data_IF_013596177270
#
_entry.id   IF_013596177270
#
_cell.length_a   1.000
_cell.length_b   1.000
_cell.length_c   1.000
_cell.angle_alpha   90.00
_cell.angle_beta   90.00
_cell.angle_gamma   90.00
#
_symmetry.space_group_name_H-M   'P 1'
#
loop_
_entity.id
_entity.type
_entity.pdbx_description
1 polymer ?
#
# COMPACT_ATOMS: atom_id res chain seq x y z
N UNK A 1 -10.85 12.16 11.23
CA UNK A 1 -9.53 12.16 10.56
C UNK A 1 -9.87 12.46 8.83
N UNK A 2 -9.19 13.42 8.36
CA UNK A 2 -9.45 13.89 7.13
C UNK A 2 -8.93 12.96 6.09
N UNK A 3 -8.94 12.66 4.89
CA UNK A 3 -8.50 11.58 3.82
C UNK A 3 -6.86 12.10 3.55
N UNK A 4 -6.58 13.14 4.07
CA UNK A 4 -5.25 13.17 3.65
C UNK A 4 -4.67 12.79 4.85
N UNK A 5 -4.61 13.09 5.74
CA UNK A 5 -4.56 12.19 7.18
C UNK A 5 -4.26 11.02 7.20
N UNK A 6 -5.57 10.22 6.58
CA UNK A 6 -5.31 8.48 6.73
C UNK A 6 -4.42 8.26 5.57
N UNK A 7 -4.43 8.65 4.47
CA UNK A 7 -3.16 8.92 3.36
C UNK A 7 -1.63 9.30 4.54
N UNK A 8 -1.33 9.73 4.91
CA UNK A 8 0.31 9.92 5.57
C UNK A 8 -0.03 9.05 6.86
N UNK A 9 -0.83 8.85 7.76
CA UNK A 9 -0.45 7.61 8.62
C UNK A 9 -1.02 5.98 7.90
N UNK A 10 -1.46 6.10 6.82
CA UNK A 10 -1.41 4.71 6.16
C UNK A 10 0.77 4.54 6.02
N UNK A 11 1.22 5.75 5.40
CA UNK A 11 2.43 5.65 5.08
C UNK A 11 3.30 5.47 6.02
N UNK A 12 3.05 5.88 7.13
CA UNK A 12 3.85 6.12 8.24
C UNK A 12 3.94 4.40 8.75
N UNK A 13 2.84 3.94 8.93
CA UNK A 13 2.66 2.27 9.23
C UNK A 13 3.41 1.46 8.45
N UNK A 14 2.97 1.76 7.14
CA UNK A 14 3.71 0.96 5.92
C UNK A 14 5.12 0.95 6.31
N UNK A 15 6.03 1.92 6.43
CA UNK A 15 7.07 2.47 6.88
C UNK A 15 7.87 1.27 7.80
N UNK A 16 6.76 1.26 9.28
CA UNK A 16 7.18 0.58 9.75
C UNK A 16 6.89 -0.74 10.11
N UNK A 17 6.34 -1.11 8.93
CA UNK A 17 5.87 -2.97 9.02
C UNK A 17 4.76 -3.03 9.74
N UNK A 18 4.10 -2.56 10.32
CA UNK A 18 2.78 -2.26 11.07
C UNK A 18 1.44 -2.47 10.67
N UNK A 19 1.57 -4.37 10.08
CA UNK A 19 0.47 -4.36 9.75
C UNK A 19 -1.02 -4.43 10.28
N UNK A 20 -1.35 -4.71 11.46
CA UNK A 20 -1.67 -4.75 12.29
C UNK A 20 -2.47 -2.95 12.53
N UNK A 21 -2.21 -2.03 12.51
CA UNK A 21 -2.19 -0.80 12.64
C UNK A 21 -2.68 -0.35 11.10
N UNK A 22 -2.23 -1.06 10.20
CA UNK A 22 -2.68 -0.65 8.74
C UNK A 22 -3.97 -1.38 8.17
N UNK A 23 -4.40 -2.27 9.02
CA UNK A 23 -5.65 -3.21 8.41
C UNK A 23 -6.88 -2.52 9.28
N UNK A 24 -6.37 -1.68 10.71
CA UNK A 24 -7.32 -1.00 11.53
C UNK A 24 -7.94 0.21 10.36
N UNK A 25 -7.14 0.93 9.24
CA UNK A 25 -7.66 1.75 9.00
C UNK A 25 -8.98 1.27 7.32
N UNK A 26 -8.79 -0.07 7.38
CA UNK A 26 -9.82 -0.74 6.14
C UNK A 26 -11.10 -0.70 6.79
N UNK A 27 -11.95 -0.94 6.49
CA UNK A 27 -13.42 -1.39 6.11
C UNK A 27 -13.39 -3.46 6.74
N UNK A 28 -14.19 -3.67 7.38
CA UNK A 28 -14.05 -5.28 7.50
C UNK A 28 -13.89 -5.43 6.29
N UNK A 29 -14.44 -5.53 5.28
CA UNK A 29 -14.76 -5.92 4.34
C UNK A 29 -13.26 -5.81 3.05
N UNK A 30 -12.34 -4.78 3.43
CA UNK A 30 -12.01 -3.77 2.93
C UNK A 30 -10.87 -4.75 1.75
N UNK A 31 -10.72 -4.47 0.96
CA UNK A 31 -9.45 -4.97 0.00
C UNK A 31 -8.20 -4.20 -0.21
N UNK A 32 -7.71 -4.93 -1.00
CA UNK A 32 -6.11 -4.52 -2.03
C UNK A 32 -5.90 -5.31 -2.73
N UNK A 33 -5.73 -4.53 -4.29
CA UNK A 33 -5.52 -5.17 -5.50
C UNK A 33 -4.51 -4.74 -6.21
N UNK A 34 -3.10 -5.36 -6.18
CA UNK A 34 -2.12 -5.14 -6.30
C UNK A 34 -1.67 -6.13 -7.56
N UNK A 35 -0.52 -5.49 -8.10
CA UNK A 35 0.00 -5.99 -9.65
C UNK A 35 0.74 -7.80 -9.32
N UNK A 36 1.40 -7.68 -8.00
CA UNK A 36 1.99 -8.53 -7.59
C UNK A 36 1.17 -9.94 -7.02
N UNK A 37 0.32 -9.68 -6.72
CA UNK A 37 -0.62 -10.67 -4.86
C UNK A 37 -1.33 -10.75 -5.42
N UNK A 38 -2.17 -10.12 -6.48
CA UNK A 38 -3.26 -9.83 -6.91
C UNK A 38 -4.60 -9.23 -5.97
N UNK A 39 -5.77 -9.86 -6.14
CA UNK A 39 -6.62 -9.45 -5.41
C UNK A 39 -7.14 -10.26 -4.16
N UNK A 40 -6.90 -9.00 -3.12
CA UNK A 40 -6.63 -9.77 -1.42
C UNK A 40 -7.63 -8.93 -0.50
N UNK A 41 -8.03 -9.55 0.73
CA UNK A 41 -8.46 -8.64 1.75
C UNK A 41 -7.49 -8.07 2.42
N UNK A 42 -7.41 -7.03 3.12
CA UNK A 42 -6.15 -6.34 3.42
C UNK A 42 -5.40 -6.90 4.23
N UNK A 43 -6.19 -7.94 5.26
CA UNK A 43 -5.19 -8.65 6.21
C UNK A 43 -4.70 -9.26 5.17
N UNK A 44 -5.05 -10.17 4.39
CA UNK A 44 -4.23 -11.41 3.82
C UNK A 44 -3.11 -10.65 2.67
N UNK A 45 -3.20 -9.49 2.16
CA UNK A 45 -2.21 -8.96 1.78
C UNK A 45 -1.10 -8.50 2.47
N UNK A 46 -1.16 -7.44 3.62
CA UNK A 46 -0.04 -6.95 4.56
C UNK A 46 0.23 -8.15 4.77
N UNK A 47 -0.34 -9.03 5.61
CA UNK A 47 0.48 -10.18 6.19
C UNK A 47 1.82 -10.60 4.90
N UNK A 48 1.36 -10.83 3.59
CA UNK A 48 2.03 -10.95 2.73
C UNK A 48 3.44 -10.61 2.03
N UNK A 49 2.89 -9.28 2.19
CA UNK A 49 3.80 -8.19 1.97
C UNK A 49 5.05 -8.14 3.10
N UNK A 50 4.57 -8.32 4.17
CA UNK A 50 5.70 -8.15 5.07
C UNK A 50 6.39 -9.12 5.29
N UNK A 51 5.76 -10.56 5.06
CA UNK A 51 6.68 -11.44 4.86
C UNK A 51 7.52 -11.61 3.67
N UNK A 52 7.26 -11.04 2.93
CA UNK A 52 8.04 -10.94 1.92
C UNK A 52 9.52 -9.80 2.04
N UNK A 53 9.13 -8.40 3.64
CA UNK A 53 9.38 -7.49 3.01
C UNK A 53 10.68 -7.64 4.66
N UNK A 54 11.76 -6.80 4.16
CA UNK A 54 12.84 -6.29 5.04
C UNK A 54 12.68 -4.87 5.70
N UNK A 55 12.70 -4.21 4.95
CA UNK A 55 12.51 -2.39 5.27
C UNK A 55 11.86 -2.22 4.05
N UNK A 56 11.31 -0.94 4.66
CA UNK A 56 10.31 -0.17 3.45
C UNK A 56 10.99 1.04 3.96
N UNK A 57 11.13 2.09 2.74
CA UNK A 57 11.78 3.76 3.09
C UNK A 57 10.54 3.87 1.93
N UNK A 58 9.89 5.16 2.29
CA UNK A 58 8.74 5.48 1.45
C UNK A 58 8.99 7.10 1.62
N UNK A 59 8.88 8.01 0.55
CA UNK A 59 8.58 9.10 0.30
C UNK A 59 7.51 9.84 -0.31
N UNK A 60 6.73 10.35 0.32
CA UNK A 60 5.28 10.80 -0.41
C UNK A 60 5.86 12.05 -1.62
N UNK A 61 4.91 12.06 -2.71
CA UNK A 61 5.50 12.85 -3.50
C UNK A 61 3.96 13.87 -3.70
N UNK A 62 3.30 13.15 -3.69
CA UNK A 62 1.73 13.99 -3.75
C UNK A 62 0.31 13.07 -3.27
N UNK A 63 -0.27 14.16 -2.85
CA UNK A 63 -1.94 12.86 -2.27
C UNK A 63 -2.86 14.23 -3.16
N UNK A 64 -3.64 13.36 -4.11
CA UNK A 64 -4.74 13.89 -4.85
C UNK A 64 -5.72 13.81 -4.48
N UNK A 65 -6.94 14.81 -4.07
CA UNK A 65 -8.56 14.45 -3.50
C UNK A 65 -8.95 14.54 -5.06
N UNK A 66 -9.95 13.67 -4.88
CA UNK A 66 -11.30 14.10 -5.86
C UNK A 66 -12.30 14.98 -5.27
N UNK A 67 -12.98 15.73 -6.05
CA UNK A 67 -13.84 16.50 -4.83
C UNK A 67 -15.52 16.04 -4.87
N UNK A 68 -15.45 15.17 -5.58
CA UNK A 68 -16.89 14.68 -6.09
C UNK A 68 -17.20 13.56 -5.46
N UNK A 69 -16.40 12.79 -5.25
CA UNK A 69 -16.56 11.39 -4.89
C UNK A 69 -14.81 10.95 -3.24
N UNK A 70 -15.66 9.72 -3.04
CA UNK A 70 -15.31 9.37 -1.72
C UNK A 70 -13.53 8.39 -1.66
N UNK A 71 -12.67 9.15 -2.79
CA UNK A 71 -11.80 8.67 -3.11
C UNK A 71 -10.23 9.87 -3.44
N UNK A 72 -9.21 9.19 -3.22
CA UNK A 72 -7.80 9.89 -3.59
C UNK A 72 -6.89 9.17 -4.04
N UNK A 73 -5.99 9.89 -4.68
CA UNK A 73 -4.44 9.39 -4.96
C UNK A 73 -3.58 9.69 -4.68
N UNK A 74 -2.98 8.30 -4.08
CA UNK A 74 -1.24 8.92 -3.19
C UNK A 74 0.01 8.40 -4.02
N UNK A 75 0.42 9.33 -4.14
CA UNK A 75 1.90 9.35 -5.46
C UNK A 75 2.52 9.20 -4.57
N UNK A 76 4.12 8.33 -4.65
CA UNK A 76 5.01 8.20 -3.43
C UNK A 76 5.96 7.51 -4.08
N UNK A 77 7.02 7.26 -3.64
CA UNK A 77 8.28 6.51 -4.05
C UNK A 77 8.61 5.14 -3.30
N UNK A 78 8.76 4.67 -3.79
CA UNK A 78 8.69 3.57 -2.64
C UNK A 78 10.23 2.17 -2.71
N UNK A 79 11.09 2.69 -1.61
CA UNK A 79 12.61 1.52 -1.56
C UNK A 79 12.09 0.89 -0.87
N UNK A 80 11.97 -0.54 -1.71
CA UNK A 80 11.81 -2.02 -0.81
C UNK A 80 13.05 -2.52 -1.01
N UNK A 81 13.20 -3.22 0.05
CA UNK A 81 14.47 -3.93 0.74
C UNK A 81 13.58 -5.13 0.98
N UNK A 82 13.89 -6.43 0.56
CA UNK A 82 12.80 -7.87 0.33
C UNK A 82 13.52 -8.23 1.25
N UNK A 83 13.57 -10.04 1.98
CA UNK A 83 13.84 -11.03 2.60
C UNK A 83 15.11 -11.17 1.92
N UNK A 84 15.08 -11.13 0.94
CA UNK A 84 16.74 -11.71 0.03
C UNK A 84 17.35 -10.82 0.80
N UNK A 85 17.34 -9.26 0.68
CA UNK A 85 18.25 -7.95 1.00
C UNK A 85 18.42 -7.41 0.01
N UNK A 86 17.47 -7.78 -1.65
CA UNK A 86 17.91 -6.98 -2.67
C UNK A 86 16.33 -6.02 -2.75
N UNK A 87 17.14 -4.93 -2.95
CA UNK A 87 16.12 -3.33 -3.29
C UNK A 87 15.90 -3.48 -4.62
N UNK A 88 14.38 -2.71 -4.56
CA UNK A 88 14.26 -1.71 -5.62
C UNK A 88 13.60 -0.52 -4.92
N UNK A 89 13.66 0.18 -6.11
CA UNK A 89 13.00 1.66 -5.75
C UNK A 89 12.31 1.84 -7.08
N UNK A 90 11.13 2.27 -6.66
CA UNK A 90 9.83 2.53 -8.00
C UNK A 90 8.97 3.55 -7.29
N UNK A 91 8.38 3.82 -8.12
CA UNK A 91 7.25 5.29 -8.23
C UNK A 91 5.47 3.99 -8.22
N UNK A 92 4.99 4.78 -7.27
CA UNK A 92 4.12 4.07 -6.56
C UNK A 92 1.96 5.42 -6.60
N UNK A 93 1.60 4.42 -7.34
CA UNK A 93 -0.11 5.37 -7.14
C UNK A 93 -0.85 4.70 -6.66
N UNK A 94 -1.12 4.65 -5.23
CA UNK A 94 -2.29 3.92 -4.80
C UNK A 94 -3.44 4.87 -4.63
N UNK A 95 -4.58 4.08 -5.19
CA UNK A 95 -5.91 4.86 -5.21
C UNK A 95 -6.65 3.95 -3.77
N UNK A 96 -7.14 4.93 -3.06
CA UNK A 96 -8.02 4.99 -1.96
C UNK A 96 -9.54 5.14 -1.96
N UNK A 97 -10.34 4.14 -2.41
CA UNK A 97 -11.89 4.39 -2.21
C UNK A 97 -12.03 4.16 -0.48
N UNK A 98 -12.97 5.40 -0.18
CA UNK A 98 -13.19 5.02 1.25
C UNK A 98 -14.72 5.35 1.46
N UNK A 99 -15.51 4.50 2.21
CA UNK A 99 -16.85 4.09 3.06
C UNK A 99 -17.25 6.01 3.81
N UNK A 100 -18.54 5.47 3.90
CA UNK A 100 -19.00 6.49 4.59
C UNK A 100 -18.82 7.14 5.80
N UNK A 101 -17.89 5.96 6.79
CA UNK A 101 -17.48 6.12 7.65
C UNK A 101 -15.86 6.20 7.88
N UNK A 102 -15.38 6.76 6.31
CA UNK A 102 -14.04 7.12 6.18
C UNK A 102 -13.01 6.03 6.52
N UNK A 103 -13.11 4.47 6.19
CA UNK A 103 -12.38 3.54 6.27
C UNK A 103 -12.71 3.22 5.21
N UNK A 104 -11.10 2.70 4.82
CA UNK A 104 -10.43 2.23 3.35
C UNK A 104 -11.44 1.01 3.08
N UNK A 105 -12.25 1.47 1.88
CA UNK A 105 -12.94 -0.20 1.04
C UNK A 105 -11.86 -0.85 0.29
N UNK A 106 -11.36 -0.12 -0.80
CA UNK A 106 -10.39 -0.44 -1.81
C UNK A 106 -9.37 0.32 -2.20
N UNK A 107 -8.14 -0.64 -2.18
CA UNK A 107 -7.08 0.28 -2.47
C UNK A 107 -6.04 -0.86 -3.82
N UNK A 108 -6.24 0.28 -4.49
CA UNK A 108 -5.73 -0.29 -5.76
C UNK A 108 -4.16 0.40 -6.36
N UNK A 109 -3.42 -0.39 -6.07
CA UNK A 109 -1.71 0.06 -6.50
C UNK A 109 -1.56 -0.47 -7.77
N UNK A 110 -0.62 0.95 -8.09
CA UNK A 110 -0.43 0.93 -9.38
C UNK A 110 0.81 1.06 -9.53
N UNK A 111 1.92 0.38 -10.26
CA UNK A 111 3.10 0.60 -10.80
C UNK A 111 4.01 -0.49 -11.51
N UNK A 112 4.75 -0.13 -12.20
CA UNK A 112 5.67 -0.91 -12.95
C UNK A 112 6.75 -1.76 -12.26
N UNK A 113 6.35 -2.97 -12.58
CA UNK A 113 6.58 -4.13 -11.63
C UNK A 113 7.72 -4.84 -12.28
N UNK A 114 8.25 -4.65 -13.08
CA UNK A 114 9.18 -5.51 -14.47
C UNK A 114 10.62 -5.96 -12.97
N UNK A 115 11.08 -4.84 -12.40
CA UNK A 115 11.91 -5.46 -11.56
C UNK A 115 11.55 -6.20 -10.24
N UNK A 116 10.27 -5.71 -10.10
CA UNK A 116 9.86 -5.97 -7.71
C UNK A 116 9.47 -7.65 -8.83
N UNK A 117 8.76 -8.11 -9.57
CA UNK A 117 7.82 -9.16 -9.68
C UNK A 117 9.15 -10.57 -9.60
N UNK A 118 9.95 -10.16 -10.51
CA UNK A 118 11.12 -10.73 -10.42
C UNK A 118 11.76 -11.47 -9.08
N UNK A 119 12.08 -10.01 -8.39
CA UNK A 119 12.66 -10.39 -7.11
C UNK A 119 11.70 -10.90 -5.97
N UNK A 120 10.20 -11.02 -6.24
CA UNK A 120 9.64 -11.52 -5.51
C UNK A 120 9.65 -13.38 -5.62
N UNK A 121 9.45 -13.25 -7.01
CA UNK A 121 9.65 -14.82 -7.11
C UNK A 121 10.64 -15.50 -6.97
N UNK A 122 11.89 -14.83 -6.84
CA UNK A 122 13.65 -15.54 -6.41
C UNK A 122 13.29 -16.19 -5.01
N UNK A 123 12.31 -15.06 -3.87
CA UNK A 123 11.74 -15.85 -2.73
C UNK A 123 11.22 -16.92 -2.72
N UNK A 124 10.61 -17.72 -3.46
CA UNK A 124 9.65 -19.07 -3.63
C UNK A 124 10.37 -20.04 -3.86
#
# INVERSE_FOLDING_TARGET
MSKQEIAKIYIEFLSKGDAASIIRLFAVSGTVHSPIYGLKSAAAFYQDLFKDTSQSELVIKGIFEEADKNQLALYFEYKWTLKSGKQVIFDVVDILEFNEDLKIQKLTIIYDTVRSRKLVEELN
#
